data_IF_841910420477
#
_entry.id   IF_841910420477
#
_cell.length_a   1.000
_cell.length_b   1.000
_cell.length_c   1.000
_cell.angle_alpha   90.00
_cell.angle_beta   90.00
_cell.angle_gamma   90.00
#
_symmetry.space_group_name_H-M   'P 1'
#
loop_
_entity.id
_entity.type
_entity.pdbx_description
1 polymer ?
#
# COMPACT_ATOMS: atom_id res chain seq x y z
N UNK A 1 -16.21 14.70 23.67
CA UNK A 1 -14.61 14.14 23.01
C UNK A 1 -14.57 12.99 22.60
N UNK A 2 -14.22 12.93 21.22
CA UNK A 2 -13.33 11.52 20.61
C UNK A 2 -12.66 11.15 21.59
N UNK A 3 -12.65 9.44 22.30
CA UNK A 3 -11.05 9.48 22.79
C UNK A 3 -10.02 9.41 22.17
N UNK A 4 -8.72 10.01 23.01
CA UNK A 4 -7.74 10.35 22.31
C UNK A 4 -7.04 8.72 21.90
N UNK A 5 -5.84 9.14 21.09
CA UNK A 5 -5.70 7.78 20.02
C UNK A 5 -4.64 7.11 21.22
N UNK A 6 -3.85 7.73 21.92
CA UNK A 6 -3.66 6.73 23.44
C UNK A 6 -4.33 6.05 24.15
N UNK A 7 -5.54 6.59 24.16
CA UNK A 7 -6.99 5.86 24.92
C UNK A 7 -7.50 4.52 24.19
N UNK A 8 -7.41 4.74 23.14
CA UNK A 8 -7.59 4.08 22.02
C UNK A 8 -6.68 2.40 21.61
N UNK A 9 -5.60 2.73 21.77
CA UNK A 9 -4.39 2.22 21.71
C UNK A 9 -4.14 1.25 22.59
N UNK A 10 -4.99 1.05 23.63
CA UNK A 10 -4.68 0.35 24.98
C UNK A 10 -5.01 -1.24 24.61
N UNK A 11 -5.78 -1.51 24.08
CA UNK A 11 -6.58 -3.27 23.36
C UNK A 11 -5.55 -2.60 22.37
N UNK A 12 -5.17 -4.17 21.96
CA UNK A 12 -4.30 -5.09 21.02
C UNK A 12 -6.05 -4.83 19.61
N UNK A 13 -6.88 -4.59 19.77
CA UNK A 13 -8.11 -4.24 18.80
C UNK A 13 -8.19 -2.68 17.93
N UNK A 14 -8.35 -2.30 19.68
CA UNK A 14 -7.90 -0.36 19.21
C UNK A 14 -6.85 -0.13 19.04
N UNK A 15 -5.64 -0.72 19.00
CA UNK A 15 -4.21 -0.36 18.26
C UNK A 15 -4.28 -0.62 17.01
N UNK A 16 -4.98 -2.25 16.76
CA UNK A 16 -4.96 -2.48 14.94
C UNK A 16 -5.60 -1.55 14.33
N UNK A 17 -6.71 -1.28 14.83
CA UNK A 17 -8.13 -0.21 14.15
C UNK A 17 -7.00 1.40 14.02
N UNK A 18 -6.07 1.81 15.57
CA UNK A 18 -5.92 2.98 14.87
C UNK A 18 -4.47 2.79 14.10
N UNK A 19 -3.51 1.86 13.89
CA UNK A 19 -2.66 1.69 13.44
C UNK A 19 -2.77 1.42 11.85
N UNK A 20 -4.12 0.68 11.40
CA UNK A 20 -4.71 0.64 10.18
C UNK A 20 -4.88 1.73 9.22
N UNK A 21 -5.65 2.62 9.84
CA UNK A 21 -6.32 3.92 9.58
C UNK A 21 -5.15 5.47 9.11
N UNK A 22 -3.63 5.23 10.65
CA UNK A 22 -2.66 5.71 10.27
C UNK A 22 -1.57 5.16 8.74
N UNK A 23 -1.94 4.02 9.21
CA UNK A 23 -1.23 3.42 7.83
C UNK A 23 -1.90 3.41 7.05
N UNK A 24 -2.80 3.72 6.15
CA UNK A 24 -3.39 3.55 5.32
C UNK A 24 -3.47 5.46 4.76
N UNK A 25 -3.28 6.21 5.32
CA UNK A 25 -3.39 7.91 5.37
C UNK A 25 -2.05 7.89 5.09
N UNK A 26 -0.88 7.29 5.69
CA UNK A 26 0.42 7.97 5.13
C UNK A 26 0.60 6.93 3.87
N UNK A 27 0.20 5.64 3.35
CA UNK A 27 0.18 5.13 2.32
C UNK A 27 -0.66 6.32 1.19
N UNK A 28 -1.40 6.71 1.49
CA UNK A 28 -2.12 7.47 0.28
C UNK A 28 -1.23 8.45 -0.37
N UNK A 29 -0.94 9.33 1.45
CA UNK A 29 -0.40 10.69 1.43
C UNK A 29 0.94 10.23 0.36
N UNK A 30 1.90 9.41 0.74
CA UNK A 30 3.26 8.84 0.17
C UNK A 30 2.61 8.90 -1.87
N UNK A 31 1.52 8.06 -2.11
CA UNK A 31 1.17 7.52 -3.61
C UNK A 31 1.12 9.37 -4.15
N UNK A 32 -0.04 10.13 -3.29
CA UNK A 32 -0.06 11.63 -3.95
C UNK A 32 1.29 12.26 -3.73
N UNK A 33 2.20 12.12 -3.44
CA UNK A 33 3.56 12.85 -3.53
C UNK A 33 4.00 12.17 -4.91
N UNK A 34 3.86 11.43 -5.59
CA UNK A 34 4.20 11.36 -7.13
C UNK A 34 4.08 12.45 -7.79
N UNK A 35 5.16 12.96 -8.61
CA UNK A 35 5.54 13.67 -9.88
C UNK A 35 3.93 13.38 -10.04
N UNK A 36 3.42 15.01 -10.42
CA UNK A 36 1.91 14.89 -11.47
C UNK A 36 1.90 14.77 -12.93
N UNK A 37 3.55 14.91 -13.15
CA UNK A 37 3.65 15.36 -14.60
C UNK A 37 4.01 13.74 -15.10
N UNK A 38 4.16 12.65 -14.26
CA UNK A 38 4.62 11.38 -13.99
C UNK A 38 3.64 10.37 -15.04
N UNK A 39 2.61 10.61 -15.80
CA UNK A 39 1.46 9.93 -16.31
C UNK A 39 2.10 8.91 -16.89
N UNK A 40 3.44 8.73 -17.33
CA UNK A 40 3.59 6.97 -18.07
C UNK A 40 3.43 6.36 -16.97
N UNK A 41 3.37 6.58 -15.69
CA UNK A 41 3.70 5.41 -14.68
C UNK A 41 1.92 5.14 -13.85
N UNK A 42 1.10 4.79 -14.10
CA UNK A 42 0.15 4.65 -13.43
C UNK A 42 0.68 3.78 -11.99
N UNK A 43 -0.08 4.13 -10.76
CA UNK A 43 0.41 3.59 -9.20
C UNK A 43 0.31 2.07 -9.59
N UNK A 44 -0.71 1.43 -9.93
CA UNK A 44 -0.82 0.34 -10.08
C UNK A 44 0.85 -0.29 -10.66
N UNK A 45 1.60 0.05 -11.81
CA UNK A 45 2.68 -0.16 -12.28
C UNK A 45 3.65 -0.02 -11.35
N UNK A 46 3.67 1.24 -10.72
CA UNK A 46 5.20 2.00 -9.77
C UNK A 46 4.91 0.88 -8.55
N UNK A 47 3.72 -0.03 -8.42
CA UNK A 47 3.52 -1.03 -7.23
C UNK A 47 4.30 -2.23 -7.74
N UNK A 48 4.15 -2.62 -8.43
CA UNK A 48 4.78 -3.79 -9.41
C UNK A 48 6.52 -3.25 -9.96
N UNK A 49 6.85 -2.17 -10.07
CA UNK A 49 8.18 -1.97 -10.13
C UNK A 49 8.69 -2.14 -9.04
N UNK A 50 8.28 -1.81 -7.80
CA UNK A 50 8.58 -1.63 -6.46
C UNK A 50 8.40 -3.50 -5.69
N UNK A 51 7.59 -3.77 -6.17
CA UNK A 51 7.91 -5.20 -5.67
C UNK A 51 9.14 -6.36 -6.62
N UNK A 52 8.86 -5.51 -7.53
CA UNK A 52 10.50 -6.23 -8.87
C UNK A 52 11.83 -5.65 -8.18
N UNK A 53 12.25 -4.41 -7.65
CA UNK A 53 13.37 -3.71 -7.01
C UNK A 53 13.37 -4.71 -5.65
N UNK A 54 12.36 -4.79 -4.94
CA UNK A 54 12.81 -5.48 -3.71
C UNK A 54 12.46 -7.28 -3.71
N UNK A 55 12.25 -7.54 -4.71
CA UNK A 55 12.50 -9.22 -4.57
C UNK A 55 13.10 -9.78 -5.81
N UNK A 56 13.83 -8.79 -6.65
CA UNK A 56 14.37 -9.47 -8.33
C UNK A 56 13.19 -9.77 -9.28
N UNK A 57 13.85 -10.67 -9.62
CA UNK A 57 13.21 -11.78 -10.81
C UNK A 57 11.73 -12.28 -10.41
N UNK A 58 11.09 -11.94 -10.79
CA UNK A 58 9.68 -13.16 -9.98
C UNK A 58 8.55 -12.93 -11.52
N UNK A 59 7.82 -14.35 -11.43
CA UNK A 59 7.23 -14.82 -12.61
C UNK A 59 5.75 -13.67 -12.60
N UNK A 60 5.15 -14.10 -13.62
CA UNK A 60 3.59 -12.89 -13.92
C UNK A 60 2.63 -13.14 -12.29
N UNK A 61 2.88 -14.75 -12.17
CA UNK A 61 1.99 -14.88 -11.27
C UNK A 61 1.97 -14.90 -9.73
N UNK A 62 3.49 -14.61 -9.41
CA UNK A 62 4.37 -14.76 -7.52
C UNK A 62 3.86 -12.83 -7.88
N UNK A 63 4.57 -11.90 -8.85
CA UNK A 63 3.77 -10.36 -8.84
C UNK A 63 2.32 -10.68 -8.33
N UNK A 64 1.37 -11.08 -9.13
CA UNK A 64 0.02 -10.34 -9.22
C UNK A 64 -0.17 -11.36 -7.92
N UNK A 65 0.18 -12.55 -6.97
CA UNK A 65 0.00 -12.52 -5.80
C UNK A 65 0.73 -11.73 -4.79
N UNK A 66 1.97 -10.96 -4.74
CA UNK A 66 2.27 -9.88 -4.12
C UNK A 66 1.44 -8.96 -3.94
N UNK A 67 1.17 -8.60 -5.25
CA UNK A 67 -0.24 -7.03 -5.79
C UNK A 67 -0.79 -7.47 -4.83
N UNK A 68 -1.88 -8.55 -4.90
CA UNK A 68 -3.00 -9.00 -4.81
C UNK A 68 -4.17 -8.99 -5.72
N UNK A 69 -3.78 -9.20 -6.99
CA UNK A 69 -4.09 -8.67 -8.06
C UNK A 69 -4.61 -9.91 -8.76
N UNK A 70 -6.15 -10.30 -9.80
CA UNK A 70 -6.68 -11.46 -10.51
C UNK A 70 -4.47 -11.00 -11.79
N UNK A 71 -3.86 -12.38 -11.85
CA UNK A 71 -3.25 -12.43 -12.57
C UNK A 71 -3.78 -11.67 -14.29
N UNK A 72 -4.97 -11.81 -15.29
CA UNK A 72 -5.65 -11.15 -16.22
C UNK A 72 -5.41 -9.68 -15.86
N UNK A 73 -5.29 -9.14 -14.63
CA UNK A 73 -5.74 -7.64 -14.68
C UNK A 73 -4.08 -7.54 -14.62
N UNK A 74 -2.87 -8.00 -14.80
CA UNK A 74 -1.37 -7.36 -14.44
C UNK A 74 -0.32 -8.16 -16.30
N UNK A 75 -1.63 -8.89 -17.17
CA UNK A 75 -0.82 -8.38 -17.99
C UNK A 75 -1.69 -7.30 -19.10
#
# INVERSE_FOLDING_TARGET
>A
MPPSVEQVSRTDSGLASSLRVSVAMLTRRLRSERDPENELLPVGQLSVLGALFRNGECSVGELAALERVQPPSMT
#
